data_IF_236102346703
#
_entry.id   IF_236102346703
#
_cell.length_a   1.000
_cell.length_b   1.000
_cell.length_c   1.000
_cell.angle_alpha   90.00
_cell.angle_beta   90.00
_cell.angle_gamma   90.00
#
_symmetry.space_group_name_H-M   'P 1'
#
loop_
_entity.id
_entity.type
_entity.pdbx_description
1 polymer ?
#
# COMPACT_ATOMS: atom_id res chain seq x y z
N UNK A 1 -6.68 -4.29 42.27
CA UNK A 1 -4.83 -4.59 43.33
C UNK A 1 -4.18 -4.45 42.03
N UNK A 2 -3.12 -3.74 42.46
CA UNK A 2 -1.91 -3.80 41.66
C UNK A 2 -1.27 -4.98 41.62
N UNK A 3 -1.29 -5.32 40.64
CA UNK A 3 -0.12 -6.56 40.19
C UNK A 3 1.17 -6.40 40.13
N UNK A 4 1.74 -5.36 40.42
CA UNK A 4 3.45 -4.75 40.96
C UNK A 4 4.00 -5.05 39.64
N UNK A 5 3.34 -4.98 37.88
CA UNK A 5 4.06 -4.99 37.12
C UNK A 5 3.51 -3.81 36.02
N UNK A 6 4.28 -3.15 36.04
CA UNK A 6 4.38 -2.09 34.88
C UNK A 6 3.89 -2.60 32.89
N UNK A 7 3.99 -3.76 32.89
CA UNK A 7 3.53 -4.01 31.25
C UNK A 7 3.52 -6.04 31.46
N UNK A 8 2.63 -6.21 30.85
CA UNK A 8 2.14 -7.93 30.76
C UNK A 8 2.75 -8.08 28.96
N UNK A 9 3.34 -9.33 28.69
CA UNK A 9 3.47 -9.89 27.53
C UNK A 9 2.13 -10.48 27.07
N UNK A 10 1.05 -10.25 25.76
CA UNK A 10 0.14 -11.55 25.54
C UNK A 10 0.10 -11.00 24.23
N UNK A 11 -0.32 -12.75 24.14
CA UNK A 11 -0.99 -12.45 22.37
C UNK A 11 -2.02 -12.36 21.95
N UNK A 12 -2.02 -10.64 21.46
CA UNK A 12 -3.19 -9.82 21.31
C UNK A 12 -3.69 -10.16 19.67
N UNK A 13 -2.95 -11.30 19.09
CA UNK A 13 -3.89 -11.07 17.96
C UNK A 13 -3.63 -12.68 16.69
N UNK A 14 -4.05 -13.29 16.08
CA UNK A 14 -3.39 -14.24 14.90
C UNK A 14 -3.49 -13.48 13.70
N UNK A 15 -2.59 -14.30 13.27
CA UNK A 15 -2.01 -13.11 11.81
C UNK A 15 -2.07 -14.94 10.95
N UNK A 16 -2.45 -15.01 9.52
CA UNK A 16 -2.24 -15.86 8.52
C UNK A 16 -1.34 -15.36 7.40
N UNK A 17 -0.45 -16.55 6.83
CA UNK A 17 0.40 -16.02 6.07
C UNK A 17 0.74 -17.33 4.79
N UNK A 18 0.11 -17.04 3.44
CA UNK A 18 -0.35 -18.23 2.20
C UNK A 18 0.15 -17.14 0.90
N UNK A 19 1.07 -18.26 0.88
CA UNK A 19 1.99 -17.97 -0.70
C UNK A 19 2.00 -19.03 -1.62
N UNK A 20 2.89 -18.69 -2.38
CA UNK A 20 3.34 -19.44 -4.17
C UNK A 20 4.65 -19.50 -3.87
N UNK A 21 5.59 -20.19 -4.16
CA UNK A 21 6.84 -20.60 -4.94
C UNK A 21 6.94 -20.82 -5.80
N UNK A 22 7.81 -20.66 -7.03
CA UNK A 22 8.16 -21.74 -8.12
C UNK A 22 9.43 -21.25 -8.29
N UNK A 23 10.33 -22.46 -8.78
CA UNK A 23 11.73 -22.22 -9.27
C UNK A 23 11.39 -23.35 -10.04
N UNK A 24 11.94 -22.87 -11.40
CA UNK A 24 11.97 -23.34 -12.59
C UNK A 24 13.61 -23.21 -12.93
N UNK A 25 14.61 -24.38 -13.14
CA UNK A 25 16.05 -24.06 -13.71
C UNK A 25 15.71 -25.32 -15.13
N UNK A 26 15.94 -25.06 -16.15
CA UNK A 26 15.80 -25.03 -17.45
C UNK A 26 17.12 -25.26 -18.16
N UNK A 27 18.04 -26.47 -18.59
CA UNK A 27 19.03 -26.52 -20.22
C UNK A 27 18.37 -26.50 -21.22
N UNK A 28 18.03 -24.89 -22.04
CA UNK A 28 17.09 -24.81 -23.31
C UNK A 28 18.08 -25.78 -24.39
N UNK A 29 19.06 -25.50 -24.09
CA UNK A 29 20.18 -25.89 -25.50
C UNK A 29 21.66 -26.55 -24.51
N UNK A 30 21.84 -27.46 -25.46
CA UNK A 30 22.95 -27.94 -25.09
C UNK A 30 24.17 -28.57 -26.30
N UNK A 31 25.00 -27.98 -26.72
CA UNK A 31 25.40 -28.95 -27.74
C UNK A 31 27.20 -28.39 -27.29
N UNK A 32 28.32 -29.47 -28.30
CA UNK A 32 29.68 -29.37 -28.21
C UNK A 32 30.19 -28.22 -27.98
N UNK A 33 29.92 -26.66 -28.44
CA UNK A 33 30.41 -25.23 -28.56
C UNK A 33 28.91 -24.65 -27.61
N UNK A 34 27.86 -24.88 -27.54
CA UNK A 34 26.89 -24.10 -27.51
C UNK A 34 26.02 -24.33 -26.35
N UNK A 35 25.97 -23.84 -25.10
CA UNK A 35 25.03 -24.02 -23.65
C UNK A 35 24.06 -22.62 -23.45
N UNK A 36 23.13 -22.91 -23.19
CA UNK A 36 21.97 -21.91 -22.90
C UNK A 36 21.09 -22.92 -21.46
N UNK A 37 21.11 -22.15 -20.34
CA UNK A 37 20.68 -22.29 -19.10
C UNK A 37 19.77 -21.24 -18.72
N UNK A 38 18.67 -21.42 -18.28
CA UNK A 38 17.93 -20.28 -17.67
C UNK A 38 17.36 -20.76 -16.40
N UNK A 39 17.16 -19.98 -15.27
CA UNK A 39 16.32 -20.10 -13.60
C UNK A 39 15.39 -18.99 -14.14
N UNK A 40 14.09 -19.87 -13.65
CA UNK A 40 13.11 -18.84 -13.15
C UNK A 40 12.68 -19.15 -11.40
N UNK A 41 12.76 -17.62 -10.97
CA UNK A 41 12.08 -18.07 -10.02
C UNK A 41 10.82 -16.81 -9.33
N UNK A 42 9.61 -17.35 -8.65
CA UNK A 42 8.30 -16.41 -9.00
C UNK A 42 7.78 -16.82 -7.16
N UNK A 43 7.79 -15.53 -6.76
CA UNK A 43 7.29 -15.73 -4.95
C UNK A 43 6.29 -14.98 -5.15
N UNK A 44 5.03 -15.79 -4.37
CA UNK A 44 3.63 -14.47 -4.02
C UNK A 44 3.49 -15.23 -2.93
N UNK A 45 3.58 -13.94 -1.57
CA UNK A 45 3.36 -14.01 -0.36
C UNK A 45 1.90 -13.19 0.19
N UNK A 46 1.22 -13.72 1.11
CA UNK A 46 -0.19 -13.20 1.17
C UNK A 46 -0.37 -13.19 2.71
N UNK A 47 0.00 -12.20 3.53
CA UNK A 47 -0.23 -11.92 5.00
C UNK A 47 -1.85 -11.25 5.54
N UNK A 48 -1.97 -11.58 6.25
CA UNK A 48 -3.55 -11.05 6.58
C UNK A 48 -3.76 -11.87 7.75
N UNK A 49 -4.48 -10.40 9.00
CA UNK A 49 -4.65 -10.30 10.23
C UNK A 49 -5.71 -11.19 10.60
N UNK A 50 -6.58 -11.83 11.13
CA UNK A 50 -7.39 -12.98 11.54
C UNK A 50 -8.14 -12.89 12.76
N UNK A 51 -7.55 -11.89 13.41
CA UNK A 51 -7.86 -11.57 14.76
C UNK A 51 -7.39 -10.87 15.63
N UNK A 52 -7.88 -9.71 16.40
CA UNK A 52 -6.87 -8.75 17.18
C UNK A 52 -8.11 -8.97 18.55
N UNK A 53 -6.86 -9.08 19.65
CA UNK A 53 -7.77 -8.89 20.86
C UNK A 53 -8.87 -9.42 21.16
N UNK A 54 -9.67 -10.52 20.46
CA UNK A 54 -10.88 -11.12 20.86
C UNK A 54 -12.14 -10.57 20.41
N UNK A 55 -11.68 -9.13 20.22
CA UNK A 55 -12.95 -8.38 20.52
C UNK A 55 -13.85 -7.72 19.10
N UNK A 56 -13.10 -8.20 18.00
CA UNK A 56 -13.62 -8.33 16.74
C UNK A 56 -13.28 -7.07 15.72
N UNK A 57 -12.66 -5.92 16.72
CA UNK A 57 -12.15 -4.48 16.27
C UNK A 57 -10.83 -4.44 15.71
N UNK A 58 -10.63 -3.75 14.94
CA UNK A 58 -9.70 -3.02 14.06
C UNK A 58 -8.42 -2.04 15.31
N UNK A 59 -7.11 -2.08 15.22
CA UNK A 59 -6.37 -1.16 15.73
C UNK A 59 -6.09 -0.01 15.27
N UNK A 60 -6.72 1.12 14.74
CA UNK A 60 -6.54 2.31 14.31
C UNK A 60 -5.08 2.41 14.49
N UNK A 61 -4.71 3.06 16.01
CA UNK A 61 -3.18 3.38 16.32
C UNK A 61 -2.08 2.54 15.97
N UNK A 62 -2.43 1.07 15.99
CA UNK A 62 -1.16 0.70 15.24
C UNK A 62 -1.41 0.70 13.80
N UNK A 63 -2.49 0.74 12.64
CA UNK A 63 -3.10 0.74 11.97
C UNK A 63 -2.66 -0.70 11.60
N UNK A 64 -3.65 -2.15 12.07
CA UNK A 64 -3.82 -2.90 12.46
C UNK A 64 -5.02 -3.53 12.06
N UNK A 65 -5.48 -4.04 10.55
CA UNK A 65 -7.29 -3.94 10.07
C UNK A 65 -7.32 -5.93 10.31
N UNK A 66 -8.15 -6.25 10.84
CA UNK A 66 -9.05 -7.33 10.86
C UNK A 66 -9.10 -7.76 9.35
N UNK A 67 -8.44 -8.78 8.14
CA UNK A 67 -8.90 -9.05 7.28
C UNK A 67 -7.89 -8.42 5.82
N UNK A 68 -6.80 -7.39 6.68
CA UNK A 68 -5.58 -6.82 6.27
C UNK A 68 -4.53 -7.15 5.99
N UNK A 69 -3.46 -7.30 5.32
CA UNK A 69 -1.82 -7.12 5.71
C UNK A 69 -1.22 -6.53 6.69
N UNK A 70 -0.28 -6.93 7.83
CA UNK A 70 0.03 -6.55 8.74
C UNK A 70 0.40 -5.26 8.64
N UNK A 71 1.20 -4.46 7.30
CA UNK A 71 1.71 -3.91 7.23
C UNK A 71 0.82 -3.03 5.96
N UNK A 72 -0.04 -2.26 6.27
CA UNK A 72 -0.36 -1.44 4.85
C UNK A 72 0.22 0.16 5.25
N UNK A 73 -0.24 1.52 4.03
CA UNK A 73 -0.38 2.71 4.07
C UNK A 73 -1.96 3.02 4.37
N UNK A 74 -2.13 3.69 5.55
CA UNK A 74 -3.14 3.90 6.14
C UNK A 74 -3.10 5.58 5.93
N UNK A 75 -3.86 5.88 5.21
CA UNK A 75 -4.04 7.66 5.30
C UNK A 75 -4.77 8.28 3.96
N UNK A 76 -4.63 9.26 4.11
CA UNK A 76 -5.85 10.04 2.84
C UNK A 76 -5.62 9.75 1.51
N UNK A 77 -6.54 9.36 0.84
CA UNK A 77 -6.04 9.08 -0.83
C UNK A 77 -6.21 10.26 -1.48
N UNK A 78 -5.38 10.98 -2.33
CA UNK A 78 -5.01 12.29 -3.08
C UNK A 78 -6.60 11.69 -3.94
N UNK A 79 -7.54 12.86 -4.50
CA UNK A 79 -7.97 13.23 -5.62
C UNK A 79 -7.64 13.86 -6.76
N UNK A 80 -6.56 14.69 -6.39
CA UNK A 80 -6.05 15.62 -6.91
C UNK A 80 -5.25 17.23 -6.25
N UNK A 81 -4.85 18.03 -6.72
CA UNK A 81 -3.96 18.89 -6.71
C UNK A 81 -4.89 20.24 -6.57
N UNK A 82 -5.29 21.02 -5.22
CA UNK A 82 -6.32 22.18 -5.44
C UNK A 82 -5.58 23.33 -6.28
N UNK A 83 -6.20 24.19 -7.32
CA UNK A 83 -6.28 24.46 -8.48
C UNK A 83 -6.99 26.29 -8.03
N UNK A 84 -5.98 27.59 -8.19
CA UNK A 84 -6.82 28.88 -8.10
C UNK A 84 -7.94 29.22 -8.30
N UNK A 85 -8.85 29.10 -7.68
CA UNK A 85 -10.38 29.91 -7.91
C UNK A 85 -11.11 28.75 -8.36
N UNK A 86 -10.43 27.56 -7.95
CA UNK A 86 -11.11 26.09 -8.12
C UNK A 86 -12.61 26.26 -7.30
N UNK A 87 -13.33 25.86 -8.45
CA UNK A 87 -14.96 25.31 -7.55
C UNK A 87 -14.48 23.18 -8.07
N UNK A 88 -14.97 22.70 -7.36
CA UNK A 88 -15.39 21.00 -7.47
C UNK A 88 -16.43 20.70 -6.95
N UNK A 89 -16.56 19.15 -7.40
CA UNK A 89 -17.82 18.28 -7.24
C UNK A 89 -16.97 17.37 -5.83
N UNK A 90 -17.00 17.06 -4.73
CA UNK A 90 -16.79 15.66 -4.36
C UNK A 90 -17.86 15.00 -3.56
N UNK A 91 -18.41 13.73 -3.39
CA UNK A 91 -19.23 12.68 -2.62
C UNK A 91 -20.46 13.84 -2.56
N UNK A 92 -21.20 14.56 -3.36
CA UNK A 92 -22.26 15.25 -3.47
C UNK A 92 -22.21 16.53 -2.85
N UNK A 93 -21.01 17.13 -2.36
CA UNK A 93 -20.82 18.49 -1.86
C UNK A 93 -20.05 19.44 -2.84
N UNK A 94 -20.45 20.80 -2.98
CA UNK A 94 -19.66 21.65 -3.67
C UNK A 94 -18.95 22.61 -2.86
N UNK A 95 -17.33 22.40 -3.09
CA UNK A 95 -16.16 22.97 -2.94
C UNK A 95 -15.85 23.91 -3.64
N UNK A 96 -15.45 25.29 -3.06
CA UNK A 96 -15.45 26.92 -3.88
C UNK A 96 -14.26 27.42 -2.93
N UNK A 97 -13.24 27.77 -3.53
CA UNK A 97 -12.13 28.73 -3.17
C UNK A 97 -12.54 30.21 -3.20
N UNK A 98 -13.14 30.09 -1.53
CA UNK A 98 -12.95 31.48 -1.08
C UNK A 98 -12.05 32.99 -0.46
N UNK A 99 -12.47 33.79 -1.83
CA UNK A 99 -10.84 34.76 -1.72
C UNK A 99 -11.02 35.25 -0.47
N UNK A 100 -12.11 35.56 0.37
CA UNK A 100 -11.98 36.70 1.27
C UNK A 100 -11.27 35.66 2.71
N UNK A 101 -11.93 34.53 2.73
CA UNK A 101 -10.95 33.51 3.91
C UNK A 101 -9.62 33.07 3.60
N UNK A 102 -9.62 33.07 2.12
CA UNK A 102 -8.60 32.18 1.52
C UNK A 102 -8.55 30.76 1.65
N UNK A 103 -9.55 30.64 1.99
CA UNK A 103 -9.95 28.36 1.86
C UNK A 103 -10.94 28.10 1.11
N UNK A 104 -10.84 26.94 0.93
CA UNK A 104 -11.84 25.98 0.36
C UNK A 104 -13.14 25.50 1.08
N UNK A 105 -14.12 26.47 1.00
CA UNK A 105 -15.29 26.38 1.71
C UNK A 105 -16.56 24.98 0.72
N UNK A 106 -17.09 24.60 1.71
CA UNK A 106 -17.97 23.72 1.02
C UNK A 106 -19.39 24.59 1.33
N UNK A 107 -20.65 24.04 0.94
CA UNK A 107 -22.06 24.66 0.58
C UNK A 107 -22.44 25.47 2.01
N UNK A 108 -21.74 24.89 2.99
CA UNK A 108 -22.39 25.23 4.65
C UNK A 108 -21.61 26.26 4.98
N UNK A 109 -20.37 26.72 3.99
CA UNK A 109 -19.67 27.75 4.42
C UNK A 109 -18.44 26.68 5.55
N UNK A 110 -18.31 25.26 5.49
CA UNK A 110 -17.44 24.65 6.41
C UNK A 110 -15.76 24.60 5.45
N UNK A 111 -14.47 24.79 6.16
CA UNK A 111 -13.92 24.76 5.74
C UNK A 111 -13.23 22.85 5.34
N UNK A 112 -12.90 23.18 3.82
CA UNK A 112 -12.97 21.18 3.51
C UNK A 112 -11.85 20.69 3.71
N UNK A 113 -10.58 21.04 3.85
CA UNK A 113 -9.62 20.61 4.41
C UNK A 113 -8.71 21.70 4.73
N UNK A 114 -8.28 21.62 5.98
CA UNK A 114 -7.66 23.06 7.02
C UNK A 114 -6.52 22.98 6.27
N UNK A 115 -6.61 24.09 6.39
CA UNK A 115 -5.18 24.66 5.91
C UNK A 115 -5.05 24.65 4.85
N UNK A 116 -5.95 23.88 3.68
CA UNK A 116 -5.13 24.11 2.17
C UNK A 116 -5.59 24.97 1.43
N UNK A 117 -4.43 25.09 0.32
CA UNK A 117 -4.20 26.32 -0.42
C UNK A 117 -4.04 25.70 -1.34
N UNK A 118 -4.56 26.43 -2.93
CA UNK A 118 -4.06 26.47 -4.30
C UNK A 118 -2.55 25.83 -4.17
N UNK A 119 -2.50 24.41 -5.43
CA UNK A 119 -1.01 23.84 -5.22
C UNK A 119 -0.71 22.52 -4.22
N UNK A 120 -1.96 22.55 -2.79
CA UNK A 120 -1.72 21.50 -1.66
C UNK A 120 -2.19 20.03 -2.66
N UNK A 121 -1.94 19.38 -2.19
CA UNK A 121 -2.95 17.81 -2.53
C UNK A 121 -4.29 17.47 -1.87
N UNK A 122 -5.13 17.70 -2.64
CA UNK A 122 -6.68 17.63 -2.26
C UNK A 122 -6.69 16.40 -2.10
N UNK A 123 -7.26 15.72 -0.75
CA UNK A 123 -8.02 14.79 -0.08
C UNK A 123 -9.35 14.70 -0.77
N UNK A 124 -9.56 13.17 -0.63
CA UNK A 124 -11.10 12.96 -0.52
C UNK A 124 -11.92 12.43 0.20
N UNK A 125 -12.75 12.79 0.40
CA UNK A 125 -13.67 13.04 1.52
C UNK A 125 -14.81 11.46 1.10
N UNK A 126 -14.11 10.88 2.12
CA UNK A 126 -14.61 9.03 1.96
C UNK A 126 -15.93 8.73 2.93
N UNK A 127 -16.26 9.18 3.93
CA UNK A 127 -17.55 9.52 4.68
C UNK A 127 -18.41 10.16 3.88
N UNK A 128 -18.11 11.28 3.12
CA UNK A 128 -19.31 11.91 2.60
C UNK A 128 -19.94 13.20 3.29
N UNK A 129 -19.03 13.42 4.42
CA UNK A 129 -19.72 15.28 5.09
C UNK A 129 -19.06 16.02 4.84
N UNK A 130 -18.28 15.88 4.10
CA UNK A 130 -17.57 17.55 3.39
C UNK A 130 -16.62 18.59 3.52
N UNK A 131 -15.92 17.46 4.79
CA UNK A 131 -15.05 18.14 5.11
C UNK A 131 -13.71 17.08 5.59
N UNK A 132 -12.28 17.18 5.24
CA UNK A 132 -11.49 16.25 5.84
C UNK A 132 -10.80 16.28 7.26
N UNK A 133 -11.27 15.20 7.68
CA UNK A 133 -11.03 14.47 9.04
C UNK A 133 -10.70 13.21 8.75
N UNK A 134 -9.64 13.02 10.82
CA UNK A 134 -9.51 11.99 10.66
C UNK A 134 -10.07 10.08 10.07
N UNK A 135 -11.26 10.73 10.02
CA UNK A 135 -12.34 9.28 9.45
C UNK A 135 -12.25 8.87 7.83
N UNK A 136 -11.54 9.99 6.97
CA UNK A 136 -11.51 10.02 5.32
C UNK A 136 -10.41 9.30 5.38
N UNK A 137 -9.28 8.64 6.10
CA UNK A 137 -8.32 8.06 5.93
C UNK A 137 -8.37 6.45 5.81
N UNK A 138 -8.16 5.97 4.87
CA UNK A 138 -8.54 4.50 4.10
C UNK A 138 -7.52 3.94 4.25
N UNK A 139 -7.60 2.78 3.31
CA UNK A 139 -6.08 2.03 3.49
C UNK A 139 -5.93 1.89 2.34
N UNK A 140 -4.15 2.66 1.34
CA UNK A 140 -4.72 2.85 0.18
C UNK A 140 -3.93 2.34 -0.46
N UNK A 141 -2.59 1.13 0.34
CA UNK A 141 -2.60 -0.07 -0.17
C UNK A 141 -1.05 -0.99 0.78
N UNK A 142 -0.47 -1.82 0.69
CA UNK A 142 0.25 -2.57 1.22
C UNK A 142 1.59 -2.40 1.15
N UNK A 143 2.17 -2.28 1.88
CA UNK A 143 3.86 -2.80 2.22
C UNK A 143 4.90 -3.32 1.54
N UNK A 144 3.63 -4.74 1.38
CA UNK A 144 4.70 -6.31 0.81
C UNK A 144 4.27 -5.58 -0.90
N UNK A 145 4.90 -6.40 -1.31
CA UNK A 145 4.69 -6.70 -2.81
C UNK A 145 3.87 -7.31 -3.30
N UNK A 146 3.11 -7.46 -4.52
CA UNK A 146 2.55 -8.45 -4.98
C UNK A 146 2.67 -9.70 -5.45
N UNK A 147 4.40 -9.91 -6.08
CA UNK A 147 4.88 -10.55 -6.70
C UNK A 147 6.34 -10.39 -6.42
N UNK A 148 7.20 -11.52 -5.88
CA UNK A 148 8.35 -11.01 -7.02
C UNK A 148 9.24 -12.05 -7.99
N UNK A 149 9.79 -12.14 -8.62
CA UNK A 149 10.22 -12.81 -9.68
C UNK A 149 11.55 -12.44 -10.37
N UNK A 150 12.16 -13.33 -10.45
CA UNK A 150 13.75 -13.74 -10.85
C UNK A 150 13.88 -14.29 -12.46
N UNK A 151 14.38 -13.92 -13.37
CA UNK A 151 14.52 -14.21 -14.59
C UNK A 151 16.40 -14.27 -14.84
N UNK A 152 17.04 -15.11 -14.53
CA UNK A 152 18.59 -15.97 -14.69
C UNK A 152 18.81 -16.53 -16.20
N UNK A 153 19.75 -16.12 -16.65
CA UNK A 153 20.22 -16.81 -17.98
C UNK A 153 21.96 -16.79 -18.02
N UNK A 154 22.02 -17.88 -18.45
CA UNK A 154 23.67 -18.12 -18.92
C UNK A 154 23.93 -19.11 -20.11
N UNK A 155 24.54 -18.08 -20.94
CA UNK A 155 25.01 -18.62 -22.43
C UNK A 155 26.05 -18.78 -22.55
N UNK A 156 26.71 -19.96 -22.94
CA UNK A 156 28.36 -20.42 -22.84
C UNK A 156 28.01 -20.90 -24.37
N UNK A 157 29.41 -19.77 -24.89
CA UNK A 157 29.86 -20.26 -26.28
C UNK A 157 31.72 -20.50 -26.35
N UNK A 158 31.64 -21.91 -26.73
CA UNK A 158 33.23 -22.18 -26.60
C UNK A 158 33.80 -21.54 -25.30
N UNK A 159 34.69 -20.69 -25.17
CA UNK A 159 35.06 -19.91 -24.23
C UNK A 159 34.72 -19.06 -23.31
N UNK A 160 33.52 -18.54 -24.17
CA UNK A 160 32.61 -17.17 -23.70
C UNK A 160 31.46 -17.96 -23.07
N UNK A 161 31.07 -17.01 -21.66
CA UNK A 161 30.21 -17.08 -20.78
C UNK A 161 29.53 -16.01 -20.96
N UNK A 162 28.49 -15.31 -21.02
CA UNK A 162 27.70 -14.31 -20.78
C UNK A 162 26.05 -15.20 -19.93
N UNK A 163 26.06 -14.42 -18.64
CA UNK A 163 25.38 -13.93 -17.65
C UNK A 163 24.87 -12.91 -17.38
N UNK A 164 23.16 -12.93 -17.11
CA UNK A 164 22.50 -12.31 -16.68
C UNK A 164 21.49 -12.22 -16.05
N UNK A 165 21.30 -11.59 -15.27
CA UNK A 165 19.52 -11.45 -14.73
C UNK A 165 18.52 -10.42 -14.13
N UNK A 166 18.05 -10.99 -14.05
CA UNK A 166 16.90 -9.65 -14.28
C UNK A 166 15.79 -10.07 -12.95
N UNK A 167 15.39 -8.76 -12.13
CA UNK A 167 14.58 -8.99 -10.79
C UNK A 167 13.55 -7.98 -11.17
N UNK A 168 12.51 -8.42 -10.67
CA UNK A 168 11.48 -7.54 -10.47
C UNK A 168 10.48 -7.96 -9.10
N UNK A 169 10.24 -6.65 -8.49
CA UNK A 169 9.11 -6.47 -7.54
C UNK A 169 7.59 -5.40 -7.98
N UNK A 170 7.05 -6.34 -7.87
CA UNK A 170 5.33 -5.56 -7.94
C UNK A 170 4.40 -5.30 -6.79
#
# INVERSE_FOLDING_TARGET
IMNGYSSIMDNVGKTRNTGVELNLNSINVSTNDFRWSSNFNFSLNRDKIIELRGDGKDDITNKWFIGEPLRVHYDYNVAGIFQENETFEMNGHTISWDATSQKFLNEEGIEYQKGAKPGYAKMEDTDGDGTITAKDKQIIGSKLPSFIMSLGNTITYKDFTLSFLFNGTF
#
